data_IF_726551597881
#
_entry.id   IF_726551597881
#
_cell.length_a   1.000
_cell.length_b   1.000
_cell.length_c   1.000
_cell.angle_alpha   90.00
_cell.angle_beta   90.00
_cell.angle_gamma   90.00
#
_symmetry.space_group_name_H-M   'P 1'
#
loop_
_entity.id
_entity.type
_entity.pdbx_description
1 polymer ?
#
# COMPACT_ATOMS: atom_id res chain seq x y z
N UNK A 1 1.92 -27.49 -2.84
CA UNK A 1 2.36 -26.67 -1.93
C UNK A 1 3.96 -25.98 -2.00
N UNK A 2 3.90 -24.89 -1.84
CA UNK A 2 5.10 -24.27 -1.72
C UNK A 2 4.82 -23.56 -0.46
N UNK A 3 5.95 -24.24 0.15
CA UNK A 3 6.23 -23.21 1.50
C UNK A 3 7.42 -22.70 1.88
N UNK A 4 7.36 -21.13 2.60
CA UNK A 4 8.35 -20.14 2.22
C UNK A 4 8.27 -19.85 4.03
N UNK A 5 9.57 -20.57 4.94
CA UNK A 5 10.14 -19.71 6.27
C UNK A 5 10.77 -18.87 5.84
N UNK A 6 10.23 -17.49 6.38
CA UNK A 6 10.66 -16.69 6.71
C UNK A 6 11.05 -15.83 7.87
N UNK A 7 10.97 -17.02 9.04
CA UNK A 7 11.54 -16.80 10.63
C UNK A 7 12.64 -16.25 10.58
N UNK A 8 13.57 -17.42 9.65
CA UNK A 8 15.09 -17.13 9.77
C UNK A 8 15.70 -16.36 9.02
N UNK A 9 14.44 -15.89 7.93
CA UNK A 9 15.24 -15.35 6.68
C UNK A 9 16.08 -14.33 6.83
N UNK A 10 17.17 -13.51 6.01
CA UNK A 10 17.52 -12.39 5.52
C UNK A 10 16.43 -11.48 5.26
N UNK A 11 17.15 -9.30 5.50
CA UNK A 11 16.16 -9.29 5.03
C UNK A 11 16.26 -9.24 3.29
N UNK A 12 17.39 -9.66 2.56
CA UNK A 12 17.67 -9.73 0.79
C UNK A 12 17.14 -10.67 0.80
N UNK A 13 16.36 -11.72 1.45
CA UNK A 13 15.75 -12.87 1.02
C UNK A 13 14.56 -13.07 0.95
N UNK A 14 14.18 -12.06 1.77
CA UNK A 14 12.79 -11.34 2.10
C UNK A 14 12.54 -10.60 0.90
N UNK A 15 13.34 -9.86 0.77
CA UNK A 15 13.01 -9.79 -0.59
C UNK A 15 12.94 -9.75 -2.33
N UNK A 16 13.70 -10.94 -1.96
CA UNK A 16 13.47 -12.27 -3.29
C UNK A 16 12.54 -12.98 -2.86
N UNK A 17 11.62 -13.17 -2.19
CA UNK A 17 11.00 -13.54 -1.79
C UNK A 17 9.78 -13.00 -2.33
N UNK A 18 9.47 -11.65 -2.32
CA UNK A 18 8.35 -10.83 -2.67
C UNK A 18 8.50 -10.45 -4.31
N UNK A 19 9.61 -10.41 -4.64
CA UNK A 19 10.02 -9.85 -6.38
C UNK A 19 10.68 -10.78 -7.34
N UNK A 20 11.27 -11.56 -6.64
CA UNK A 20 12.35 -12.74 -7.64
C UNK A 20 11.19 -14.05 -7.86
N UNK A 21 10.02 -13.61 -8.68
CA UNK A 21 8.95 -14.54 -8.77
C UNK A 21 9.19 -14.38 -10.73
N UNK A 22 8.51 -15.49 -11.44
CA UNK A 22 8.09 -15.25 -12.96
C UNK A 22 7.03 -14.19 -12.85
N UNK A 23 7.36 -13.73 -14.12
CA UNK A 23 5.89 -12.84 -14.45
C UNK A 23 5.14 -13.41 -15.17
N UNK A 24 3.57 -14.03 -15.34
CA UNK A 24 2.89 -14.16 -15.72
C UNK A 24 2.96 -13.74 -17.15
N UNK A 25 3.10 -14.83 -17.89
CA UNK A 25 3.49 -15.06 -19.51
C UNK A 25 1.79 -14.58 -20.53
N UNK A 26 0.83 -15.21 -19.87
CA UNK A 26 -0.19 -14.72 -20.57
C UNK A 26 -1.59 -14.83 -19.24
N UNK A 27 -2.66 -14.17 -19.32
CA UNK A 27 -3.98 -14.09 -18.55
C UNK A 27 -4.56 -15.09 -18.06
N UNK A 28 -3.69 -16.32 -19.02
CA UNK A 28 -4.29 -17.70 -18.45
C UNK A 28 -3.57 -18.23 -17.43
N UNK A 29 -2.24 -17.14 -16.68
CA UNK A 29 -2.32 -18.53 -15.73
C UNK A 29 -2.19 -17.27 -14.15
N UNK A 30 -1.99 -17.77 -13.48
CA UNK A 30 -2.30 -17.17 -11.81
C UNK A 30 -0.99 -16.65 -11.33
N UNK A 31 -1.32 -15.61 -10.19
CA UNK A 31 -0.17 -15.00 -10.14
C UNK A 31 0.11 -16.07 -8.82
N UNK A 32 1.41 -16.51 -8.47
CA UNK A 32 2.02 -17.11 -7.75
C UNK A 32 1.61 -17.02 -6.16
N UNK A 33 1.31 -15.33 -5.36
CA UNK A 33 0.63 -15.24 -4.59
C UNK A 33 -1.15 -16.06 -4.66
N UNK A 34 -1.54 -16.03 -5.49
CA UNK A 34 -3.05 -17.13 -5.70
C UNK A 34 -3.17 -17.86 -5.37
N UNK A 35 -2.00 -18.72 -5.16
CA UNK A 35 -2.00 -20.01 -5.00
C UNK A 35 -2.96 -20.88 -3.29
N UNK A 36 -3.72 -21.69 -3.47
CA UNK A 36 -4.42 -21.75 -2.54
C UNK A 36 -3.29 -22.65 -1.64
N UNK A 37 -2.17 -23.68 -2.13
CA UNK A 37 -0.82 -24.47 -1.57
C UNK A 37 -0.23 -23.66 -1.21
N UNK A 38 0.13 -21.92 -1.06
CA UNK A 38 0.84 -20.54 -0.68
C UNK A 38 0.98 -21.16 1.04
N UNK A 39 2.35 -21.66 1.66
CA UNK A 39 2.26 -21.68 2.80
C UNK A 39 3.79 -20.59 3.39
N UNK A 40 2.89 -19.74 4.30
CA UNK A 40 3.99 -18.85 4.86
C UNK A 40 4.21 -18.63 6.27
N UNK A 41 5.72 -19.10 6.73
CA UNK A 41 5.66 -19.09 8.24
C UNK A 41 6.57 -18.08 8.64
N UNK A 42 6.06 -16.86 8.90
CA UNK A 42 6.61 -15.99 9.35
C UNK A 42 6.29 -15.45 11.05
N UNK A 43 7.89 -14.42 11.36
CA UNK A 43 7.40 -13.91 13.17
C UNK A 43 6.83 -12.42 12.76
N UNK A 44 5.52 -12.28 13.19
CA UNK A 44 5.17 -10.97 12.83
C UNK A 44 5.88 -10.23 13.30
N UNK A 45 6.45 -9.25 14.26
CA UNK A 45 7.22 -8.13 14.20
C UNK A 45 8.75 -7.97 13.60
N UNK A 46 8.93 -9.47 13.02
CA UNK A 46 9.92 -9.42 12.09
C UNK A 46 9.66 -8.58 10.99
N UNK A 47 8.78 -9.34 10.40
CA UNK A 47 7.92 -9.51 9.04
C UNK A 47 7.65 -8.25 8.98
N UNK A 48 6.79 -7.08 9.94
CA UNK A 48 6.78 -5.55 10.20
C UNK A 48 8.03 -5.08 9.76
N UNK A 49 9.17 -5.53 10.62
CA UNK A 49 10.45 -4.60 10.51
C UNK A 49 11.07 -4.50 9.21
N UNK A 50 11.07 -6.09 8.20
CA UNK A 50 11.16 -6.12 6.96
C UNK A 50 10.50 -5.35 5.89
N UNK A 51 8.73 -5.16 6.27
CA UNK A 51 8.18 -4.23 5.26
C UNK A 51 8.82 -2.67 5.96
N UNK A 52 9.16 -2.47 7.04
CA UNK A 52 9.31 -0.93 7.10
C UNK A 52 10.24 -0.84 6.31
N UNK A 53 11.62 -1.60 6.77
CA UNK A 53 13.06 -1.57 5.93
C UNK A 53 13.00 -1.21 4.41
N UNK A 54 12.13 -2.04 3.79
CA UNK A 54 11.65 -2.05 2.38
C UNK A 54 11.04 -0.57 1.84
N UNK A 55 9.93 -0.32 2.64
CA UNK A 55 9.31 0.98 2.63
C UNK A 55 10.22 2.37 2.56
N UNK A 56 11.34 2.02 3.86
CA UNK A 56 11.73 3.65 4.15
C UNK A 56 13.20 3.73 2.71
N UNK A 57 13.19 2.65 2.75
CA UNK A 57 14.68 2.63 1.39
C UNK A 57 14.01 1.64 0.38
N UNK A 58 13.19 2.05 -0.47
CA UNK A 58 12.70 1.56 -1.62
C UNK A 58 13.55 1.36 -2.60
N UNK A 59 14.82 2.04 -3.01
CA UNK A 59 15.28 2.22 -4.36
C UNK A 59 16.32 0.94 -3.91
N UNK A 60 16.69 0.18 -3.17
CA UNK A 60 17.52 -1.02 -3.18
C UNK A 60 16.59 -2.27 -3.97
N UNK A 61 15.38 -2.09 -4.68
CA UNK A 61 14.66 -2.80 -5.39
C UNK A 61 15.14 -2.21 -7.03
N UNK A 62 15.30 -0.63 -6.75
CA UNK A 62 15.28 -0.41 -8.94
C UNK A 62 16.82 -0.97 -9.19
N UNK A 63 16.82 -1.51 -10.26
CA UNK A 63 17.63 -2.27 -11.09
C UNK A 63 18.49 -3.19 -10.75
N UNK A 64 17.94 -4.07 -9.13
CA UNK A 64 17.54 -5.39 -9.46
C UNK A 64 16.53 -6.58 -9.78
N UNK A 65 15.23 -6.24 -10.28
CA UNK A 65 13.99 -6.48 -10.62
C UNK A 65 13.82 -5.80 -11.96
N UNK A 66 12.39 -5.90 -12.64
CA UNK A 66 12.10 -5.81 -13.96
C UNK A 66 10.82 -4.96 -13.17
N UNK A 67 10.43 -3.83 -14.20
CA UNK A 67 9.44 -3.42 -14.08
C UNK A 67 8.09 -3.89 -13.50
N UNK A 68 7.88 -5.12 -13.96
CA UNK A 68 7.05 -5.58 -13.99
C UNK A 68 6.93 -6.95 -12.93
N UNK A 69 7.86 -7.34 -12.62
CA UNK A 69 8.41 -8.07 -11.20
C UNK A 69 8.34 -6.88 -10.03
N UNK A 70 8.39 -5.86 -10.34
CA UNK A 70 8.21 -4.54 -8.93
C UNK A 70 6.96 -4.52 -8.96
N UNK A 71 6.17 -4.39 -10.08
CA UNK A 71 4.33 -4.24 -9.98
C UNK A 71 3.80 -5.91 -9.09
N UNK A 72 3.91 -7.14 -10.29
CA UNK A 72 3.70 -8.09 -9.41
C UNK A 72 3.76 -8.22 -7.82
N UNK A 73 5.48 -7.83 -7.03
CA UNK A 73 5.49 -7.97 -6.35
C UNK A 73 5.04 -6.95 -5.01
N UNK A 74 4.69 -6.08 -5.33
CA UNK A 74 3.78 -4.64 -4.65
C UNK A 74 2.31 -4.89 -4.90
N UNK A 75 1.56 -5.71 -5.64
CA UNK A 75 0.39 -6.37 -5.79
C UNK A 75 0.21 -7.47 -4.53
N UNK A 76 1.18 -8.56 -4.59
CA UNK A 76 1.48 -9.60 -3.75
C UNK A 76 1.30 -8.96 -2.40
N UNK A 77 2.20 -8.07 -1.83
CA UNK A 77 1.74 -7.44 -0.48
C UNK A 77 0.77 -6.89 0.05
N UNK A 78 0.06 -6.46 -0.92
CA UNK A 78 -1.74 -5.99 -0.54
C UNK A 78 -2.66 -7.14 -0.70
N UNK A 79 -2.34 -8.07 -1.42
CA UNK A 79 -3.39 -9.59 -1.39
C UNK A 79 -3.42 -10.01 0.06
N UNK A 80 -5.07 -10.06 0.19
CA UNK A 80 -5.58 -11.04 1.47
C UNK A 80 -5.36 -11.95 1.07
N UNK A 81 -5.03 -13.09 -0.32
CA UNK A 81 -4.59 -14.43 -0.59
C UNK A 81 -3.50 -14.80 -0.11
N UNK A 82 -2.39 -13.79 -0.22
CA UNK A 82 -0.83 -14.25 0.20
C UNK A 82 -0.41 -13.77 2.25
N UNK A 83 -0.35 -15.27 2.68
CA UNK A 83 -0.38 -15.21 3.91
C UNK A 83 1.36 -14.14 4.05
N UNK A 84 1.08 -13.51 5.10
CA UNK A 84 2.35 -12.25 5.41
C UNK A 84 1.92 -11.32 4.36
N UNK A 85 0.96 -10.84 3.45
CA UNK A 85 0.89 -9.60 3.34
C UNK A 85 0.98 -8.04 4.70
N UNK A 86 1.46 -7.36 4.00
CA UNK A 86 1.38 -6.26 4.82
C UNK A 86 -0.12 -6.22 5.23
N UNK A 87 -0.53 -5.96 3.74
CA UNK A 87 -2.25 -5.61 4.58
C UNK A 87 -3.21 -6.54 5.74
N UNK A 88 -2.60 -7.53 5.91
CA UNK A 88 -2.97 -8.43 6.83
C UNK A 88 -2.28 -8.31 8.03
N UNK A 89 -0.88 -9.00 8.22
CA UNK A 89 0.30 -8.55 9.48
C UNK A 89 0.09 -7.69 10.09
N UNK A 90 0.37 -6.27 9.62
CA UNK A 90 -0.33 -5.22 10.20
C UNK A 90 -1.07 -5.17 11.12
N UNK A 91 -2.22 -5.62 11.29
CA UNK A 91 -3.39 -5.96 12.23
C UNK A 91 -3.91 -6.92 13.54
N UNK A 92 -2.50 -7.92 12.99
CA UNK A 92 -1.98 -9.10 13.81
C UNK A 92 -2.30 -8.17 15.21
N UNK A 93 -2.61 -9.03 16.48
CA UNK A 93 -2.38 -8.44 17.50
C UNK A 93 -1.27 -8.63 18.65
N UNK A 94 -0.58 -9.19 17.96
CA UNK A 94 1.11 -8.85 18.46
C UNK A 94 1.69 -7.34 17.64
N UNK A 95 1.60 -7.01 16.91
CA UNK A 95 2.29 -5.80 16.46
C UNK A 95 1.75 -4.58 17.36
N UNK A 96 2.35 -4.18 18.27
CA UNK A 96 1.99 -2.72 18.70
C UNK A 96 1.88 -2.01 18.34
N UNK A 97 0.73 -0.78 18.36
CA UNK A 97 0.28 0.08 18.01
C UNK A 97 1.26 1.31 17.34
N UNK A 98 2.21 1.61 18.29
CA UNK A 98 3.35 2.47 17.46
C UNK A 98 4.04 1.97 16.33
N UNK A 99 4.67 0.49 16.27
CA UNK A 99 4.81 0.00 15.31
C UNK A 99 3.44 0.05 13.85
N UNK A 100 2.32 -0.09 13.86
CA UNK A 100 1.60 0.13 13.16
C UNK A 100 1.29 1.55 12.40
N UNK A 101 1.55 2.24 13.48
CA UNK A 101 1.73 3.78 12.72
C UNK A 101 3.20 4.05 11.96
N UNK A 102 3.70 3.33 12.61
CA UNK A 102 5.47 3.62 12.10
C UNK A 102 5.77 3.41 10.75
N UNK A 103 5.04 1.92 10.95
CA UNK A 103 5.04 1.08 9.47
C UNK A 103 3.82 1.84 8.04
N UNK A 104 2.76 2.45 8.51
CA UNK A 104 2.03 3.03 7.51
C UNK A 104 2.57 4.37 7.62
N UNK A 105 3.25 5.15 8.03
CA UNK A 105 3.90 6.50 7.98
C UNK A 105 5.37 6.28 6.90
N UNK A 106 6.16 5.02 7.24
CA UNK A 106 6.82 4.59 6.15
C UNK A 106 6.65 4.43 4.67
N UNK A 107 5.07 3.74 4.44
CA UNK A 107 4.78 3.92 3.15
C UNK A 107 4.60 5.08 2.57
N UNK A 108 4.18 6.43 2.98
CA UNK A 108 4.87 7.71 2.39
C UNK A 108 6.30 7.54 1.23
N UNK A 109 7.64 6.93 2.15
CA UNK A 109 8.72 6.73 1.33
C UNK A 109 8.40 6.28 -0.18
N UNK A 110 8.02 4.80 -0.37
CA UNK A 110 7.22 3.85 -1.83
C UNK A 110 7.13 5.02 -2.44
N UNK A 111 6.10 6.21 -2.17
CA UNK A 111 5.80 7.00 -2.72
C UNK A 111 6.53 7.84 -3.70
N UNK A 112 7.23 8.24 -2.34
CA UNK A 112 8.33 9.56 -2.52
C UNK A 112 9.63 9.08 -3.79
N UNK A 113 9.51 7.86 -3.00
CA UNK A 113 11.20 7.02 -3.63
C UNK A 113 11.08 6.13 -5.33
N UNK A 114 10.10 5.72 -4.56
CA UNK A 114 9.81 4.45 -5.77
C UNK A 114 8.55 4.79 -6.67
N UNK A 115 7.18 5.39 -6.29
CA UNK A 115 6.24 5.54 -7.78
C UNK A 115 6.86 6.70 -8.26
N UNK A 116 7.08 7.63 -7.37
CA UNK A 116 7.30 9.18 -8.48
C UNK A 116 8.61 9.01 -9.54
N UNK A 117 9.05 7.63 -9.71
CA UNK A 117 10.21 7.44 -10.44
C UNK A 117 10.07 6.05 -11.52
N UNK A 118 9.11 5.11 -11.01
CA UNK A 118 9.04 3.94 -11.75
C UNK A 118 7.33 4.06 -12.17
N UNK A 119 7.27 3.32 -13.82
CA UNK A 119 5.83 3.25 -13.89
C UNK A 119 4.67 2.17 -13.51
N UNK A 120 4.96 2.32 -12.04
CA UNK A 120 4.12 1.14 -11.15
C UNK A 120 2.76 1.83 -10.77
N UNK A 121 1.87 2.24 -12.52
CA UNK A 121 0.61 2.34 -12.41
C UNK A 121 -0.38 1.81 -11.22
N UNK A 122 -0.61 0.31 -11.52
CA UNK A 122 -1.42 -0.15 -10.69
C UNK A 122 -1.27 -0.61 -9.34
N UNK A 123 0.12 -0.51 -9.00
CA UNK A 123 0.40 -1.08 -8.08
C UNK A 123 0.35 0.71 -7.29
N UNK A 124 0.71 1.41 -7.42
CA UNK A 124 0.74 3.06 -7.12
C UNK A 124 -0.70 3.58 -6.61
N UNK A 125 -1.64 3.14 -7.75
CA UNK A 125 -2.89 3.15 -7.54
C UNK A 125 -3.51 2.92 -6.33
N UNK A 126 -3.64 1.14 -6.44
CA UNK A 126 -4.66 0.67 -5.51
C UNK A 126 -4.13 0.56 -4.30
N UNK A 127 -2.51 1.05 -4.09
CA UNK A 127 -1.86 0.77 -2.77
C UNK A 127 -2.51 0.97 -1.21
N UNK A 128 -3.81 1.54 -1.17
CA UNK A 128 -4.46 1.90 -0.27
C UNK A 128 -5.48 0.81 -0.19
N UNK A 129 -5.79 0.26 -1.26
CA UNK A 129 -7.53 -0.55 -0.99
C UNK A 129 -7.48 -1.34 -0.03
N UNK A 130 -6.48 -2.61 0.36
CA UNK A 130 -6.88 -3.38 1.68
C UNK A 130 -6.61 -2.96 2.30
N UNK A 131 -5.66 -1.85 2.48
CA UNK A 131 -5.39 -1.44 3.66
C UNK A 131 -6.62 -0.46 4.45
N UNK A 132 -6.78 0.67 3.38
CA UNK A 132 -8.73 1.05 4.02
C UNK A 132 -9.88 0.36 4.43
N UNK A 133 -9.76 -0.90 3.36
CA UNK A 133 -11.30 -1.74 3.42
C UNK A 133 -10.93 -2.71 4.69
N UNK A 134 -9.70 -3.24 5.11
CA UNK A 134 -9.11 -4.30 5.93
C UNK A 134 -9.17 -2.86 7.61
N UNK A 135 -9.10 -2.17 7.35
CA UNK A 135 -9.02 -1.28 8.31
C UNK A 135 -10.94 -0.59 8.64
N UNK A 136 -11.87 -0.43 7.59
CA UNK A 136 -13.01 -0.33 7.65
C UNK A 136 -13.85 -1.37 8.23
N UNK A 137 -13.33 -2.73 7.66
CA UNK A 137 -14.14 -3.91 8.30
C UNK A 137 -13.63 -3.75 9.97
N UNK A 138 -12.29 -3.85 10.43
CA UNK A 138 -11.72 -4.07 11.96
C UNK A 138 -12.51 -3.36 12.48
N UNK A 139 -12.16 -1.80 11.98
CA UNK A 139 -12.26 -1.01 13.35
C UNK A 139 -12.90 0.35 13.03
N UNK A 140 -14.23 0.56 11.97
CA UNK A 140 -14.93 1.62 11.62
C UNK A 140 -15.84 1.16 12.84
N UNK A 141 -16.26 0.09 13.41
CA UNK A 141 -17.30 0.51 14.53
C UNK A 141 -16.32 -0.27 16.29
N UNK A 142 -15.51 -0.22 16.15
CA UNK A 142 -14.59 -0.18 17.41
C UNK A 142 -14.73 1.34 18.15
N UNK A 143 -15.14 1.15 19.17
CA UNK A 143 -14.78 2.55 20.00
C UNK A 143 -12.97 2.22 20.52
N UNK A 144 -12.33 1.31 20.27
CA UNK A 144 -11.08 1.28 20.76
C UNK A 144 -10.43 2.30 20.74
N UNK A 145 -9.67 2.98 21.40
CA UNK A 145 -8.88 4.31 21.14
C UNK A 145 -8.12 4.26 20.19
N UNK A 146 -7.24 3.10 19.26
CA UNK A 146 -6.37 2.91 18.56
C UNK A 146 -7.01 3.58 17.04
N UNK A 147 -8.41 3.40 17.14
CA UNK A 147 -9.08 3.60 15.32
C UNK A 147 -8.39 4.55 15.26
N UNK A 148 -9.37 5.89 15.59
CA UNK A 148 -8.92 7.17 15.08
C UNK A 148 -7.60 7.88 15.02
N UNK A 149 -6.56 7.02 15.74
CA UNK A 149 -4.97 7.21 15.47
C UNK A 149 -4.71 7.06 14.67
N UNK A 150 -4.90 5.64 13.89
CA UNK A 150 -4.84 4.74 12.78
C UNK A 150 -4.72 5.85 11.93
N UNK A 151 -6.28 5.96 11.76
CA UNK A 151 -7.26 6.85 10.15
C UNK A 151 -6.23 7.95 10.13
N UNK A 152 -5.92 8.92 11.41
CA UNK A 152 -5.20 10.08 11.68
C UNK A 152 -3.96 9.91 10.31
N UNK A 153 -3.53 8.39 10.60
CA UNK A 153 -2.00 8.36 10.41
C UNK A 153 -1.89 7.85 8.97
N UNK A 154 -2.59 7.40 8.66
CA UNK A 154 -2.83 7.00 7.21
C UNK A 154 -3.27 8.19 6.44
N UNK A 155 -4.48 8.86 6.87
CA UNK A 155 -4.74 10.06 6.30
C UNK A 155 -3.39 11.19 6.11
N UNK A 156 -2.67 11.61 7.19
CA UNK A 156 -1.39 12.39 7.08
C UNK A 156 -0.29 11.68 6.03
N UNK A 157 -0.17 10.46 5.86
CA UNK A 157 1.15 10.04 5.07
C UNK A 157 0.19 10.12 3.23
N UNK A 158 -1.04 9.86 3.45
CA UNK A 158 -1.82 10.46 2.19
C UNK A 158 -1.51 12.23 1.96
N UNK A 159 -2.15 12.54 2.46
CA UNK A 159 -1.88 13.88 2.88
C UNK A 159 -0.38 14.52 2.28
N UNK A 160 0.47 13.88 2.67
CA UNK A 160 1.92 14.14 2.61
C UNK A 160 2.66 13.77 0.70
N UNK A 161 1.63 12.27 0.80
CA UNK A 161 2.10 11.78 -0.73
C UNK A 161 1.32 12.49 -1.74
N UNK A 162 0.16 13.31 -1.52
CA UNK A 162 -0.97 14.36 -2.06
C UNK A 162 -0.17 15.40 -2.79
N UNK A 163 1.17 15.85 -2.17
CA UNK A 163 1.95 16.88 -2.55
C UNK A 163 2.86 16.34 -3.21
N UNK A 164 3.60 15.37 -3.35
CA UNK A 164 4.93 15.05 -4.44
C UNK A 164 4.27 15.62 -5.67
N UNK A 165 5.28 16.14 -6.68
CA UNK A 165 5.14 16.71 -7.63
C UNK A 165 4.98 15.29 -8.85
N UNK A 166 4.66 14.53 -8.64
CA UNK A 166 4.07 12.65 -9.33
C UNK A 166 2.29 12.52 -9.48
N UNK A 167 2.44 12.67 -10.52
CA UNK A 167 0.65 12.57 -11.13
C UNK A 167 0.48 11.41 -10.78
N UNK A 168 0.87 9.99 -11.21
CA UNK A 168 0.42 8.97 -10.61
C UNK A 168 0.97 8.86 -9.12
N UNK A 169 1.27 9.41 -8.07
CA UNK A 169 1.44 9.24 -6.93
C UNK A 169 0.04 10.45 -6.24
N UNK A 170 -0.31 11.18 -6.72
CA UNK A 170 -1.19 12.50 -6.60
C UNK A 170 -2.18 11.30 -6.83
N UNK A 171 -2.58 10.92 -8.02
CA UNK A 171 -3.69 9.66 -8.23
C UNK A 171 -3.88 8.76 -7.32
N UNK A 172 -3.06 8.14 -6.78
CA UNK A 172 -2.86 7.11 -6.15
C UNK A 172 -3.52 7.27 -4.65
N UNK A 173 -2.92 8.30 -4.25
CA UNK A 173 -3.11 9.53 -3.15
C UNK A 173 -4.61 10.21 -2.66
N UNK A 174 -5.10 10.42 -3.85
CA UNK A 174 -6.72 10.68 -3.75
C UNK A 174 -7.61 9.73 -3.87
N UNK A 175 -7.22 8.24 -4.35
CA UNK A 175 -7.76 6.89 -4.52
C UNK A 175 -7.98 6.57 -2.69
N UNK A 176 -6.67 6.51 -2.52
CA UNK A 176 -6.52 5.82 -0.71
C UNK A 176 -7.21 7.00 0.22
N UNK A 177 -7.22 8.43 -0.18
CA UNK A 177 -8.23 9.35 0.63
C UNK A 177 -9.73 9.20 0.23
N UNK A 178 -10.11 8.78 -0.52
CA UNK A 178 -11.85 8.02 -1.05
C UNK A 178 -12.01 7.00 -0.73
N UNK A 179 -11.06 6.14 -0.39
CA UNK A 179 -11.54 4.79 0.53
C UNK A 179 -11.11 5.13 2.00
N UNK A 180 -10.52 6.00 2.83
CA UNK A 180 -10.13 5.71 3.74
C UNK A 180 -11.36 7.10 4.79
N UNK A 181 -11.98 7.53 3.59
CA UNK A 181 -13.29 8.21 4.42
C UNK A 181 -12.97 8.87 5.72
N UNK A 182 -11.87 9.85 5.75
CA UNK A 182 -11.74 10.65 7.24
C UNK A 182 -12.21 12.04 6.76
N UNK A 183 -12.53 12.59 8.10
CA UNK A 183 -12.87 14.03 8.25
C UNK A 183 -12.65 15.00 7.60
N UNK A 184 -11.59 15.16 7.17
CA UNK A 184 -10.42 16.00 6.24
C UNK A 184 -10.45 15.44 5.29
N UNK A 185 -10.92 14.67 4.23
CA UNK A 185 -10.25 14.31 3.09
C UNK A 185 -11.18 15.62 2.19
N UNK A 186 -12.55 15.73 2.12
CA UNK A 186 -13.30 16.62 1.43
C UNK A 186 -11.93 18.13 1.13
N UNK A 187 -11.36 18.72 2.22
CA UNK A 187 -11.18 19.90 2.70
C UNK A 187 -9.73 19.54 1.91
N UNK A 188 -9.00 18.50 2.05
CA UNK A 188 -7.73 18.68 1.37
C UNK A 188 -7.93 18.39 0.01
N UNK A 189 -8.67 17.49 -0.50
CA UNK A 189 -8.77 17.37 -2.10
C UNK A 189 -9.33 18.79 -2.53
N UNK A 190 -10.14 19.40 -2.08
CA UNK A 190 -10.69 20.43 -2.37
C UNK A 190 -9.34 22.17 -2.74
N UNK A 191 -8.54 21.58 -1.45
CA UNK A 191 -7.38 22.36 -1.43
C UNK A 191 -6.54 22.08 -2.61
N UNK A 192 -6.47 20.62 -3.13
CA UNK A 192 -5.56 20.08 -3.89
C UNK A 192 -6.14 20.67 -5.09
N UNK A 193 -7.49 20.67 -5.59
CA UNK A 193 -8.17 21.26 -6.70
C UNK A 193 -7.51 22.53 -7.38
N UNK A 194 -7.73 23.29 -6.33
CA UNK A 194 -7.58 24.72 -6.09
C UNK A 194 -6.53 25.33 -6.23
N UNK A 195 -5.45 24.32 -6.42
CA UNK A 195 -3.77 24.78 -6.88
C UNK A 195 -3.42 24.03 -7.81
N UNK A 196 -4.42 23.38 -8.55
CA UNK A 196 -4.38 22.92 -9.97
C UNK A 196 -5.31 23.54 -10.98
N UNK A 197 -5.10 25.00 -11.23
CA UNK A 197 -5.41 25.65 -12.40
C UNK A 197 -6.03 25.16 -13.68
N UNK A 198 -5.26 24.30 -14.35
CA UNK A 198 -5.72 23.50 -15.02
C UNK A 198 -5.67 22.16 -15.31
N UNK A 199 -6.41 21.44 -14.36
CA UNK A 199 -6.99 20.44 -13.88
C UNK A 199 -8.10 19.94 -15.12
N UNK A 200 -7.63 19.01 -16.08
CA UNK A 200 -8.70 18.49 -16.88
C UNK A 200 -9.92 17.89 -16.29
N UNK A 201 -11.13 17.84 -17.39
CA UNK A 201 -12.42 17.25 -16.95
C UNK A 201 -12.28 15.81 -16.02
N UNK A 202 -11.67 15.30 -16.73
CA UNK A 202 -11.60 13.63 -16.15
C UNK A 202 -10.62 13.83 -14.78
N UNK A 203 -9.89 14.50 -14.46
CA UNK A 203 -9.37 14.89 -13.44
C UNK A 203 -9.95 15.30 -12.28
N UNK A 204 -10.95 16.16 -12.90
CA UNK A 204 -11.95 16.64 -11.90
C UNK A 204 -12.85 16.04 -11.57
N UNK A 205 -13.59 15.22 -12.22
CA UNK A 205 -14.72 14.09 -12.24
C UNK A 205 -13.99 13.03 -11.06
N UNK A 206 -12.80 12.51 -11.63
CA UNK A 206 -12.71 11.54 -10.09
C UNK A 206 -12.29 12.07 -8.90
N UNK A 207 -11.81 13.28 -8.95
CA UNK A 207 -11.43 13.98 -7.61
C UNK A 207 -12.85 14.62 -7.08
N UNK A 208 -13.99 14.42 -7.53
CA UNK A 208 -15.41 14.50 -6.57
C UNK A 208 -16.00 13.41 -6.42
N UNK A 209 -15.39 12.51 -7.08
CA UNK A 209 -15.43 11.14 -7.17
C UNK A 209 -15.29 10.50 -5.64
N UNK A 210 -13.72 10.75 -5.66
CA UNK A 210 -12.99 10.56 -3.74
C UNK A 210 -13.55 11.75 -2.92
N UNK A 211 -14.27 12.31 -3.56
CA UNK A 211 -15.09 13.28 -1.99
C UNK A 211 -16.11 12.50 -1.75
N UNK A 212 -16.99 12.26 -2.68
CA UNK A 212 -18.26 11.56 -1.85
C UNK A 212 -17.97 9.68 -1.91
N UNK A 213 -16.83 9.65 -2.55
CA UNK A 213 -15.38 8.08 -1.84
C UNK A 213 -16.74 6.91 -2.90
N UNK A 214 -17.10 7.27 -4.20
CA UNK A 214 -17.86 6.42 -5.01
C UNK A 214 -16.23 6.03 -5.77
N UNK A 215 -15.74 4.79 -4.75
CA UNK A 215 -14.60 4.65 -5.70
C UNK A 215 -14.68 3.18 -6.20
N UNK A 216 -14.21 3.16 -7.72
CA UNK A 216 -15.03 1.79 -8.26
C UNK A 216 -13.20 1.22 -9.07
#
# INVERSE_FOLDING_TARGET
MSSYDLSNATFEQFIDYLFDHPVLASEDEEYWYWSDDLDVIYEPIKLVDYYMKLFSKPQVLVGRYSDEQLEQGLLAMRSCLMPGAISEVLWEEEIPSDVREECIRSMYFLYRDLFSVKPLHTACFMWWDSFTDEYSITHVHSEAAEGPSIQNVMFETLCQTLKLDAEICQHGALHGLGHLRHPGTEAVIRSWMASKPDLDQQSTEFAEECIVGNMV
#
